data_IF_375831793921
#
_entry.id   IF_375831793921
#
_cell.length_a   1.000
_cell.length_b   1.000
_cell.length_c   1.000
_cell.angle_alpha   90.00
_cell.angle_beta   90.00
_cell.angle_gamma   90.00
#
_symmetry.space_group_name_H-M   'P 1'
#
loop_
_entity.id
_entity.type
_entity.pdbx_description
1 polymer ?
#
# COMPACT_ATOMS: atom_id res chain seq x y z
N UNK A 1 14.12 25.38 -37.05
CA UNK A 1 14.32 24.13 -36.19
C UNK A 1 14.48 24.86 -34.59
N UNK A 2 12.92 25.11 -34.00
CA UNK A 2 12.71 25.94 -33.04
C UNK A 2 12.81 25.42 -31.78
N UNK A 3 13.35 25.72 -30.79
CA UNK A 3 13.97 25.23 -29.18
C UNK A 3 13.07 24.64 -28.53
N UNK A 4 12.70 23.52 -27.87
CA UNK A 4 11.35 22.87 -27.42
C UNK A 4 11.62 23.55 -26.11
N UNK A 5 12.65 24.26 -25.13
CA UNK A 5 12.35 24.73 -23.74
C UNK A 5 11.95 25.64 -23.18
N UNK A 6 10.70 26.53 -23.46
CA UNK A 6 10.06 27.32 -23.40
C UNK A 6 8.44 27.51 -23.29
N UNK A 7 7.68 26.08 -22.80
CA UNK A 7 6.03 26.60 -22.97
C UNK A 7 6.11 27.29 -21.40
N UNK A 8 5.95 28.92 -21.89
CA UNK A 8 5.61 29.50 -20.90
C UNK A 8 4.18 29.12 -19.85
N UNK A 9 4.08 28.97 -18.69
CA UNK A 9 2.81 28.58 -17.92
C UNK A 9 1.54 29.15 -18.22
N UNK A 10 1.12 28.99 -19.45
CA UNK A 10 -0.38 29.40 -19.77
C UNK A 10 -1.23 30.16 -18.72
N UNK A 11 -2.08 31.45 -18.69
CA UNK A 11 -3.12 31.48 -17.42
C UNK A 11 -4.19 30.59 -17.02
N UNK A 12 -4.78 29.87 -18.05
CA UNK A 12 -5.71 28.91 -17.98
C UNK A 12 -4.53 27.28 -17.58
N UNK A 13 -3.49 27.31 -17.00
CA UNK A 13 -2.60 26.01 -16.51
C UNK A 13 -2.69 26.32 -15.38
N UNK A 14 -2.64 27.76 -15.35
CA UNK A 14 -1.98 28.16 -13.85
C UNK A 14 -3.87 27.98 -12.82
N UNK A 15 -4.48 28.64 -13.46
CA UNK A 15 -5.98 29.00 -12.69
C UNK A 15 -6.54 27.15 -12.80
N UNK A 16 -6.04 26.45 -13.64
CA UNK A 16 -6.98 24.61 -13.11
C UNK A 16 -5.52 24.71 -12.07
N UNK A 17 -4.35 24.50 -12.43
CA UNK A 17 -3.51 23.92 -10.86
C UNK A 17 -3.97 24.46 -9.46
N UNK A 18 -4.24 26.20 -9.24
CA UNK A 18 -4.88 26.99 -8.56
C UNK A 18 -6.52 26.34 -8.30
N UNK A 19 -7.34 25.67 -8.59
CA UNK A 19 -8.41 25.37 -8.46
C UNK A 19 -8.12 23.75 -7.78
N UNK A 20 -7.36 22.90 -8.49
CA UNK A 20 -7.29 21.67 -8.47
C UNK A 20 -6.80 21.57 -6.98
N UNK A 21 -5.72 22.13 -6.99
CA UNK A 21 -5.12 22.13 -5.56
C UNK A 21 -5.96 23.04 -4.06
N UNK A 22 -6.50 23.98 -4.43
CA UNK A 22 -7.81 24.60 -3.36
C UNK A 22 -8.80 23.39 -3.13
N UNK A 23 -9.33 23.36 -4.68
CA UNK A 23 -10.40 22.34 -4.54
C UNK A 23 -10.23 21.01 -3.76
N UNK A 24 -8.78 20.26 -4.28
CA UNK A 24 -8.42 18.92 -3.07
C UNK A 24 -8.52 18.77 -2.03
N UNK A 25 -8.21 20.41 -1.65
CA UNK A 25 -7.64 20.67 0.09
C UNK A 25 -8.90 21.19 0.99
N UNK A 26 -10.04 21.83 0.41
CA UNK A 26 -11.32 21.92 0.55
C UNK A 26 -11.96 20.49 0.72
N UNK A 27 -11.89 19.85 -0.02
CA UNK A 27 -12.42 18.15 -0.05
C UNK A 27 -12.11 17.55 0.80
N UNK A 28 -11.01 17.51 1.18
CA UNK A 28 -9.91 16.82 2.04
C UNK A 28 -10.22 16.80 3.74
N UNK A 29 -10.31 18.60 4.06
CA UNK A 29 -11.07 19.43 5.23
C UNK A 29 -12.67 19.03 5.24
N UNK A 30 -13.31 18.98 4.35
CA UNK A 30 -15.05 18.43 4.36
C UNK A 30 -14.91 17.09 4.61
N UNK A 31 -13.84 16.24 4.13
CA UNK A 31 -14.07 14.93 4.08
C UNK A 31 -13.49 14.50 5.87
N UNK A 32 -13.05 15.11 5.93
CA UNK A 32 -12.34 15.00 7.51
C UNK A 32 -13.47 15.57 8.47
N UNK A 33 -13.90 16.61 8.32
CA UNK A 33 -14.76 17.30 9.58
C UNK A 33 -16.46 16.23 9.43
N UNK A 34 -16.46 15.34 8.28
CA UNK A 34 -17.79 15.03 7.97
C UNK A 34 -16.99 13.14 8.57
N UNK A 35 -16.08 13.16 9.26
CA UNK A 35 -15.19 11.74 9.40
C UNK A 35 -15.05 10.57 8.44
N UNK A 36 -14.96 10.76 7.00
CA UNK A 36 -14.60 10.33 6.21
C UNK A 36 -13.12 9.95 5.49
N UNK A 37 -12.34 11.16 6.49
CA UNK A 37 -11.06 10.99 6.13
C UNK A 37 -10.33 10.17 7.89
N UNK A 38 -10.91 10.58 8.44
CA UNK A 38 -10.62 9.94 9.63
C UNK A 38 -9.79 8.38 10.03
N UNK A 39 -8.87 8.10 10.67
CA UNK A 39 -7.88 6.89 10.88
C UNK A 39 -9.27 5.83 11.29
N UNK A 40 -9.37 4.44 11.33
CA UNK A 40 -9.99 3.47 11.71
C UNK A 40 -9.85 3.76 13.58
N UNK A 41 -11.08 4.30 14.32
CA UNK A 41 -10.47 4.47 15.59
C UNK A 41 -11.07 2.95 16.44
N UNK A 42 -11.44 1.60 15.49
CA UNK A 42 -11.14 0.45 16.10
C UNK A 42 -9.90 -0.04 16.98
N UNK A 43 -10.07 -0.34 17.89
CA UNK A 43 -9.39 -0.92 18.89
C UNK A 43 -8.97 -2.16 18.85
N UNK A 44 -9.51 -2.97 18.59
CA UNK A 44 -9.67 -4.32 18.81
C UNK A 44 -9.27 -5.26 17.88
N UNK A 45 -9.37 -6.82 17.63
CA UNK A 45 -9.51 -7.55 16.31
C UNK A 45 -10.60 -7.57 15.93
N UNK A 46 -11.22 -7.56 14.76
CA UNK A 46 -12.30 -8.06 14.15
C UNK A 46 -13.22 -9.18 14.70
N UNK A 47 -14.40 -8.80 15.03
CA UNK A 47 -15.21 -9.71 15.62
C UNK A 47 -15.73 -10.42 14.96
N UNK A 48 -15.31 -11.43 13.88
CA UNK A 48 -15.97 -12.23 13.37
C UNK A 48 -16.88 -12.92 13.82
N UNK A 49 -18.06 -13.51 12.79
CA UNK A 49 -18.75 -14.58 13.48
C UNK A 49 -18.02 -16.36 12.71
N UNK A 50 -18.99 -17.31 13.31
CA UNK A 50 -18.08 -18.37 13.10
C UNK A 50 -18.38 -18.90 11.37
N UNK A 51 -17.80 -19.34 10.43
CA UNK A 51 -18.05 -19.80 9.30
C UNK A 51 -19.06 -20.78 8.92
N UNK A 52 -19.95 -20.65 8.05
CA UNK A 52 -20.45 -21.43 7.49
C UNK A 52 -19.84 -22.89 7.02
N UNK A 53 -20.65 -23.98 7.49
CA UNK A 53 -19.61 -25.22 7.69
C UNK A 53 -19.38 -25.66 5.58
N UNK A 54 -17.92 -25.14 5.35
CA UNK A 54 -17.46 -25.81 4.32
C UNK A 54 -17.49 -24.42 2.89
N UNK A 55 -17.34 -23.48 3.56
CA UNK A 55 -16.98 -21.73 3.33
C UNK A 55 -15.57 -21.47 3.40
N UNK A 56 -15.12 -21.10 2.02
CA UNK A 56 -13.58 -20.94 1.75
C UNK A 56 -13.30 -19.41 1.24
N UNK A 57 -12.28 -19.23 1.58
CA UNK A 57 -11.67 -17.74 1.28
C UNK A 57 -10.45 -17.63 0.55
N UNK A 58 -10.22 -17.07 -0.37
CA UNK A 58 -8.76 -16.82 -1.51
C UNK A 58 -8.23 -15.32 -0.98
N UNK A 59 -7.35 -15.00 -0.75
CA UNK A 59 -6.65 -13.80 -0.28
C UNK A 59 -5.47 -13.02 -1.19
N UNK A 60 -5.61 -12.41 -1.85
CA UNK A 60 -5.14 -12.25 -2.90
C UNK A 60 -3.66 -11.02 -2.33
N UNK A 61 -2.57 -10.99 -2.16
CA UNK A 61 -1.39 -10.45 -1.42
C UNK A 61 -1.18 -10.95 0.28
N UNK A 62 0.12 -11.34 0.37
CA UNK A 62 0.45 -12.05 1.65
C UNK A 62 1.32 -10.35 2.47
N UNK A 63 0.30 -9.32 2.02
CA UNK A 63 0.89 -7.90 3.01
C UNK A 63 0.47 -8.03 4.31
N UNK A 64 0.42 -7.17 5.21
CA UNK A 64 0.17 -6.82 6.48
C UNK A 64 -1.28 -7.26 6.72
N UNK A 65 -2.17 -5.99 5.88
CA UNK A 65 -3.78 -6.75 5.67
C UNK A 65 -3.68 -7.58 5.22
N UNK A 66 -3.71 -8.33 4.35
CA UNK A 66 -3.79 -10.01 3.67
C UNK A 66 -3.44 -10.92 4.70
N UNK A 67 -2.33 -11.31 5.51
CA UNK A 67 -1.94 -12.08 6.47
C UNK A 67 -2.87 -11.62 7.90
N UNK A 68 -3.19 -11.04 8.01
CA UNK A 68 -4.06 -10.73 9.29
C UNK A 68 -5.60 -11.12 9.16
N UNK A 69 -6.21 -10.64 7.79
CA UNK A 69 -7.30 -11.31 7.04
C UNK A 69 -7.89 -12.59 6.99
N UNK A 70 -6.12 -13.73 6.39
CA UNK A 70 -6.12 -14.73 6.64
C UNK A 70 -6.65 -15.11 7.71
N UNK A 71 -5.27 -14.77 8.97
CA UNK A 71 -5.20 -15.37 10.31
C UNK A 71 -6.66 -15.31 10.95
N UNK A 72 -7.48 -14.35 10.76
CA UNK A 72 -8.53 -13.71 11.81
C UNK A 72 -9.77 -14.92 11.17
N UNK A 73 -9.96 -14.73 9.53
CA UNK A 73 -10.70 -15.64 8.71
C UNK A 73 -10.45 -17.48 9.08
N UNK A 74 -9.61 -18.18 9.21
CA UNK A 74 -8.76 -18.71 9.51
C UNK A 74 -9.72 -19.30 10.97
N UNK A 75 -9.25 -18.89 12.07
CA UNK A 75 -9.59 -18.55 13.21
C UNK A 75 -10.94 -18.98 13.23
N UNK A 76 -11.86 -18.06 12.60
CA UNK A 76 -13.59 -17.91 12.07
C UNK A 76 -14.26 -19.03 11.93
N UNK A 77 -12.87 -19.90 10.97
CA UNK A 77 -13.06 -21.52 10.68
C UNK A 77 -13.45 -21.55 8.94
N UNK A 78 -13.09 -20.47 8.23
CA UNK A 78 -12.83 -20.42 7.12
C UNK A 78 -11.70 -21.19 6.44
N UNK A 79 -11.88 -21.91 5.49
CA UNK A 79 -11.09 -23.08 4.69
C UNK A 79 -10.03 -21.91 3.92
N UNK A 80 -9.56 -20.75 4.39
CA UNK A 80 -8.05 -19.93 3.47
C UNK A 80 -6.92 -20.35 2.37
N UNK A 81 -7.33 -19.76 1.54
CA UNK A 81 -6.38 -19.70 1.13
C UNK A 81 -5.52 -18.61 0.69
N UNK A 82 -4.23 -18.38 0.54
CA UNK A 82 -3.27 -17.11 0.56
C UNK A 82 -2.31 -17.07 -0.56
N UNK A 83 -2.47 -16.55 -2.15
CA UNK A 83 -1.84 -16.07 -2.95
C UNK A 83 -0.79 -15.12 -2.39
N UNK A 84 0.43 -14.95 -2.93
CA UNK A 84 1.17 -13.95 -2.53
C UNK A 84 2.18 -13.63 -3.77
N UNK A 85 2.27 -12.86 -5.06
CA UNK A 85 2.94 -12.84 -6.11
C UNK A 85 4.36 -13.03 -6.03
N UNK A 86 5.02 -12.14 -5.17
CA UNK A 86 6.38 -12.50 -4.25
C UNK A 86 6.90 -13.49 -3.47
N UNK A 87 8.31 -13.41 -3.98
CA UNK A 87 8.77 -14.96 -3.20
C UNK A 87 9.17 -14.19 -1.24
N UNK A 88 8.11 -13.58 -1.06
CA UNK A 88 8.25 -13.10 0.55
C UNK A 88 6.80 -12.25 1.05
N UNK A 89 7.12 -12.62 2.18
CA UNK A 89 5.54 -12.25 2.86
C UNK A 89 5.83 -10.49 2.88
N UNK A 90 4.89 -9.82 3.67
CA UNK A 90 5.34 -8.68 4.52
C UNK A 90 4.63 -7.15 3.37
N UNK A 91 4.43 -7.61 2.13
CA UNK A 91 4.13 -6.77 0.88
C UNK A 91 4.82 -5.34 1.03
N UNK A 92 4.21 -4.12 1.28
CA UNK A 92 5.18 -2.71 1.35
C UNK A 92 6.30 -3.02 2.51
N UNK A 93 5.73 -3.49 3.64
CA UNK A 93 6.36 -3.83 4.59
C UNK A 93 7.89 -4.81 4.82
N UNK A 94 9.03 -4.29 4.64
CA UNK A 94 9.62 -5.13 4.09
C UNK A 94 11.32 -4.66 4.82
N UNK A 95 12.08 -5.23 5.18
CA UNK A 95 13.45 -5.40 6.30
C UNK A 95 14.27 -5.99 4.99
N UNK A 96 15.28 -5.37 4.25
CA UNK A 96 16.33 -5.35 3.26
C UNK A 96 17.62 -5.88 3.88
N UNK A 97 18.55 -6.53 4.29
CA UNK A 97 19.48 -7.07 4.83
C UNK A 97 20.51 -7.48 3.60
N UNK A 98 21.95 -7.62 4.15
CA UNK A 98 22.92 -8.18 3.21
C UNK A 98 22.56 -9.37 2.13
N UNK A 99 22.98 -9.19 1.28
CA UNK A 99 22.72 -10.59 0.16
C UNK A 99 21.35 -10.38 -0.41
N UNK A 100 20.38 -10.03 0.12
CA UNK A 100 18.88 -9.42 -0.99
C UNK A 100 19.49 -8.87 -1.91
N UNK A 101 18.40 -9.07 -2.55
CA UNK A 101 18.23 -8.69 -4.37
C UNK A 101 16.63 -8.39 -4.37
N UNK A 102 16.56 -7.30 -5.29
CA UNK A 102 15.51 -6.59 -6.08
C UNK A 102 15.22 -5.70 -7.79
N UNK A 103 14.94 -6.34 -8.27
CA UNK A 103 14.27 -6.04 -9.30
C UNK A 103 13.38 -4.73 -9.87
N UNK A 104 13.66 -3.98 -9.56
CA UNK A 104 12.65 -2.48 -10.31
C UNK A 104 12.12 -2.82 -11.65
N UNK A 105 10.72 -2.14 -11.21
CA UNK A 105 9.79 -2.67 -12.99
C UNK A 105 10.33 -1.62 -13.96
N UNK A 106 11.63 -0.70 -13.66
CA UNK A 106 12.49 -0.68 -14.71
C UNK A 106 13.70 -1.45 -15.32
N UNK A 107 13.21 -3.06 -14.76
CA UNK A 107 14.39 -3.80 -14.77
C UNK A 107 16.01 -3.79 -14.22
N UNK A 108 16.08 -2.29 -13.77
CA UNK A 108 17.54 -2.44 -12.89
C UNK A 108 17.56 -3.41 -11.51
N UNK A 109 18.78 -3.61 -11.49
CA UNK A 109 18.71 -4.47 -10.36
C UNK A 109 19.86 -4.45 -9.12
N UNK A 110 19.28 -4.11 -7.98
CA UNK A 110 19.69 -3.22 -6.55
C UNK A 110 20.65 -4.87 -6.10
N UNK A 111 21.67 -4.95 -5.50
CA UNK A 111 21.77 -5.72 -4.65
C UNK A 111 22.61 -5.16 -3.37
N UNK A 112 22.41 -5.35 -1.92
CA UNK A 112 22.28 -4.85 -0.87
C UNK A 112 23.28 -5.73 -0.38
N UNK A 113 24.27 -4.71 -0.03
CA UNK A 113 25.78 -5.28 0.49
C UNK A 113 25.84 -4.87 2.12
N UNK A 114 24.88 -4.51 2.50
CA UNK A 114 25.07 -4.26 4.07
C UNK A 114 26.13 -5.43 4.67
N UNK A 115 26.82 -5.18 5.54
CA UNK A 115 27.25 -6.35 6.65
C UNK A 115 26.32 -7.32 7.59
N UNK A 116 26.87 -7.58 7.59
CA UNK A 116 25.68 -8.61 8.65
C UNK A 116 25.44 -7.78 10.01
N UNK A 117 23.93 -7.90 10.41
CA UNK A 117 23.32 -7.49 11.55
C UNK A 117 22.49 -6.18 10.72
N UNK A 118 23.11 -5.56 9.71
CA UNK A 118 22.63 -4.45 9.24
C UNK A 118 21.44 -4.34 8.36
N UNK A 119 20.45 -3.94 8.49
CA UNK A 119 19.06 -3.91 7.74
C UNK A 119 18.82 -2.50 7.05
N UNK A 120 18.08 -2.29 6.10
CA UNK A 120 16.88 -1.13 5.35
C UNK A 120 15.32 -1.43 5.98
N UNK A 121 14.50 -0.64 6.01
CA UNK A 121 13.09 -0.61 6.21
C UNK A 121 12.99 0.43 5.18
N UNK A 122 12.81 -0.34 3.60
CA UNK A 122 12.44 0.92 3.05
C UNK A 122 10.33 1.57 2.40
N UNK A 123 10.10 0.44 3.75
CA UNK A 123 8.37 0.33 3.59
C UNK A 123 8.07 -0.43 4.23
#
# INVERSE_FOLDING_TARGET
MADPSNRAVSRRSLLTMIGTVAGATAMYNAMTEMGFAQESGYPGPPKLGQAKPGASVLVLGAGLAGMVAAIELRDAGYKVQLLEYQNRAGGRNWSIQGGDSYTELGGATQHCQFEAGHYLNPG
#
